data_IF_623022876734
#
_entry.id   IF_623022876734
#
_cell.length_a   1.000
_cell.length_b   1.000
_cell.length_c   1.000
_cell.angle_alpha   90.00
_cell.angle_beta   90.00
_cell.angle_gamma   90.00
#
_symmetry.space_group_name_H-M   'P 1'
#
loop_
_entity.id
_entity.type
_entity.pdbx_description
1 polymer ?
#
# COMPACT_ATOMS: atom_id res chain seq x y z
N UNK A 1 -6.32 -11.90 12.04
CA UNK A 1 -7.07 -11.64 10.41
C UNK A 1 -7.44 -10.67 9.79
N UNK A 2 -6.94 -11.01 8.57
CA UNK A 2 -7.59 -9.38 7.72
C UNK A 2 -8.47 -10.21 6.31
N UNK A 3 -9.54 -9.34 6.33
CA UNK A 3 -10.52 -9.83 5.35
C UNK A 3 -10.80 -8.31 4.29
N UNK A 4 -11.32 -9.36 3.11
CA UNK A 4 -12.05 -7.97 2.47
C UNK A 4 -13.21 -7.62 2.87
N UNK A 5 -13.25 -6.07 2.65
CA UNK A 5 -13.83 -4.63 3.42
C UNK A 5 -13.29 -4.28 4.92
N UNK A 6 -12.16 -4.96 5.13
CA UNK A 6 -11.68 -4.49 6.65
C UNK A 6 -10.97 -3.10 6.38
N UNK A 7 -11.33 -2.21 7.38
CA UNK A 7 -10.34 -1.29 7.62
C UNK A 7 -9.42 -0.98 8.46
N UNK A 8 -7.98 -0.57 7.25
CA UNK A 8 -6.74 -1.48 8.03
C UNK A 8 -6.10 0.08 7.65
N UNK A 9 -4.79 -0.18 9.15
CA UNK A 9 -3.40 1.13 8.66
C UNK A 9 -2.45 0.17 8.23
N UNK A 10 -1.32 0.39 7.71
CA UNK A 10 -0.23 -0.33 7.09
C UNK A 10 0.83 0.92 7.85
N UNK A 11 1.63 0.07 9.07
CA UNK A 11 2.76 0.64 9.64
C UNK A 11 4.05 -0.09 8.55
N UNK A 12 4.73 0.67 8.15
CA UNK A 12 6.29 1.03 7.47
C UNK A 12 7.18 -0.03 9.18
N UNK A 13 7.62 -1.28 9.03
CA UNK A 13 8.67 -1.50 10.06
C UNK A 13 9.75 -0.79 10.54
N UNK A 14 10.51 -0.73 9.57
CA UNK A 14 11.75 0.36 9.73
C UNK A 14 11.58 1.74 10.23
N UNK A 15 10.45 2.33 9.77
CA UNK A 15 10.74 3.71 10.39
C UNK A 15 9.71 3.88 11.30
N UNK A 16 8.51 3.06 11.25
CA UNK A 16 7.98 3.04 12.32
C UNK A 16 6.27 4.05 11.97
N UNK A 17 6.62 4.53 10.98
CA UNK A 17 5.36 5.50 10.00
C UNK A 17 4.16 4.60 9.46
N UNK A 18 3.61 5.61 9.35
CA UNK A 18 1.74 4.94 8.46
C UNK A 18 1.85 5.37 7.26
N UNK A 19 0.92 4.11 6.48
CA UNK A 19 1.04 4.87 4.92
C UNK A 19 -0.48 5.89 5.05
N UNK A 20 -0.28 7.27 4.18
CA UNK A 20 -1.08 7.90 4.13
C UNK A 20 -1.45 8.37 3.57
N UNK A 21 -2.57 9.05 3.26
CA UNK A 21 -2.81 9.85 1.68
C UNK A 21 -3.55 11.19 2.26
N UNK A 22 -3.74 12.20 1.65
CA UNK A 22 -4.75 13.22 1.77
C UNK A 22 -5.68 13.93 0.24
N UNK A 23 -5.99 14.80 0.05
CA UNK A 23 -6.79 15.58 -1.09
C UNK A 23 -5.60 16.51 -1.64
N UNK A 24 -4.08 15.80 -1.50
CA UNK A 24 -3.30 16.78 -2.22
C UNK A 24 -2.48 16.10 -3.42
N UNK A 25 -2.38 16.99 -4.93
CA UNK A 25 -1.41 15.93 -6.03
C UNK A 25 0.26 15.87 -5.72
N UNK A 26 0.74 15.41 -6.22
CA UNK A 26 2.46 15.71 -6.05
C UNK A 26 2.50 17.58 -7.59
N UNK A 27 3.42 17.48 -6.55
CA UNK A 27 4.08 18.65 -7.70
C UNK A 27 4.96 18.37 -8.82
N UNK A 28 5.13 17.59 -9.23
CA UNK A 28 5.78 16.65 -10.31
C UNK A 28 5.74 15.12 -10.60
N UNK A 29 6.16 14.30 -11.31
CA UNK A 29 5.46 13.27 -11.67
C UNK A 29 4.27 13.44 -12.32
N UNK A 30 3.01 12.36 -11.85
CA UNK A 30 1.92 11.87 -12.06
C UNK A 30 0.84 13.59 -12.13
N UNK A 31 1.25 14.22 -11.40
CA UNK A 31 0.37 14.67 -10.50
C UNK A 31 -1.26 14.55 -10.14
N UNK A 32 -0.89 12.93 -9.70
CA UNK A 32 -1.87 12.52 -8.86
C UNK A 32 -1.83 12.64 -7.47
N UNK A 33 -3.05 12.17 -6.62
CA UNK A 33 -2.50 12.70 -5.31
C UNK A 33 -1.62 11.82 -4.32
N UNK A 34 -1.48 12.47 -3.88
CA UNK A 34 0.14 12.07 -2.93
C UNK A 34 -0.06 11.08 -1.98
N UNK A 35 0.98 10.32 -1.81
CA UNK A 35 1.16 9.21 -1.02
C UNK A 35 1.92 9.22 0.18
N UNK A 36 2.38 9.20 1.29
CA UNK A 36 3.75 9.70 1.92
C UNK A 36 3.49 8.25 3.49
N UNK A 37 4.33 8.53 3.60
CA UNK A 37 4.22 7.76 5.51
C UNK A 37 4.35 8.96 6.47
N UNK A 38 3.47 9.03 7.48
CA UNK A 38 3.29 9.76 8.30
C UNK A 38 3.20 9.19 10.13
N UNK A 39 4.12 10.20 11.13
CA UNK A 39 4.69 9.43 12.15
C UNK A 39 3.46 9.22 13.10
N UNK A 40 2.33 9.10 13.32
CA UNK A 40 1.15 8.66 13.81
C UNK A 40 -0.26 8.75 13.06
N UNK A 41 -0.95 7.57 13.15
CA UNK A 41 -2.01 6.90 12.85
C UNK A 41 -3.03 8.52 12.92
N UNK A 42 -4.30 8.28 11.61
CA UNK A 42 -5.09 9.13 11.52
C UNK A 42 -6.01 8.87 10.82
N UNK A 43 -7.06 9.48 10.34
CA UNK A 43 -8.63 9.25 9.74
C UNK A 43 -7.36 8.99 8.31
N UNK A 44 -6.65 9.45 7.83
CA UNK A 44 -5.91 9.93 6.06
C UNK A 44 -4.91 8.49 6.50
N UNK A 45 -4.74 7.83 7.12
CA UNK A 45 -4.22 6.80 7.31
C UNK A 45 -4.70 5.47 7.22
N UNK A 46 -6.02 5.28 6.80
CA UNK A 46 -7.46 4.75 6.77
C UNK A 46 -7.43 4.24 5.68
N UNK A 47 -7.20 2.87 5.41
CA UNK A 47 -6.92 1.90 4.09
C UNK A 47 -8.63 0.82 4.11
N UNK A 48 -9.22 0.94 2.93
CA UNK A 48 -10.25 -0.50 3.03
C UNK A 48 -9.65 -1.64 2.15
N UNK A 49 -9.39 -2.63 2.59
CA UNK A 49 -9.18 -3.44 1.81
C UNK A 49 -9.96 -4.42 0.66
N UNK A 50 -9.92 -4.50 -0.84
CA UNK A 50 -11.01 -4.78 -1.79
C UNK A 50 -10.26 -5.96 -2.48
N UNK A 51 -11.42 -6.82 -2.67
CA UNK A 51 -10.31 -7.91 -4.05
C UNK A 51 -10.33 -6.60 -5.36
N UNK A 52 -9.79 -7.50 -6.41
CA UNK A 52 -10.03 -6.81 -7.96
C UNK A 52 -11.29 -6.82 -8.34
N UNK A 53 -11.55 -6.54 -9.47
CA UNK A 53 -12.85 -5.32 -9.56
C UNK A 53 -13.52 -6.75 -10.41
N UNK A 54 -13.08 -7.61 -10.82
CA UNK A 54 -13.64 -8.64 -11.23
C UNK A 54 -13.02 -9.92 -10.44
N UNK A 55 -13.93 -10.22 -9.46
CA UNK A 55 -13.74 -11.31 -8.65
C UNK A 55 -15.19 -12.10 -7.87
N UNK A 56 -15.12 -13.01 -8.14
CA UNK A 56 -16.46 -14.11 -7.27
C UNK A 56 -16.54 -13.98 -5.72
N UNK A 57 -15.23 -13.74 -5.07
CA UNK A 57 -15.30 -13.18 -3.34
C UNK A 57 -16.70 -12.20 -3.17
N UNK A 58 -17.23 -12.70 -2.12
CA UNK A 58 -17.91 -11.78 -1.12
C UNK A 58 -17.50 -11.05 -0.50
N UNK A 59 -18.00 -9.98 0.01
CA UNK A 59 -16.88 -8.94 1.52
C UNK A 59 -17.41 -10.35 2.24
N UNK A 60 -15.87 -9.92 3.22
CA UNK A 60 -15.89 -10.70 4.55
C UNK A 60 -15.03 -12.17 4.25
N UNK A 61 -14.25 -12.17 2.94
CA UNK A 61 -13.82 -13.40 2.68
C UNK A 61 -12.01 -13.29 3.20
N UNK A 62 -11.38 -14.35 4.25
CA UNK A 62 -10.08 -14.28 4.64
C UNK A 62 -8.95 -14.01 3.11
N UNK A 63 -8.25 -13.08 3.39
CA UNK A 63 -7.63 -12.42 2.05
C UNK A 63 -6.38 -13.28 2.74
N UNK A 64 -6.02 -14.46 1.60
CA UNK A 64 -4.76 -15.24 1.63
C UNK A 64 -3.58 -14.38 1.15
N UNK A 65 -2.50 -15.40 1.29
CA UNK A 65 -0.80 -14.73 0.63
C UNK A 65 -1.39 -14.92 -0.63
N UNK A 66 -0.31 -14.30 -1.79
CA UNK A 66 -0.57 -14.27 -2.58
C UNK A 66 -1.89 -13.75 -3.88
N UNK A 67 -2.88 -13.57 -2.44
CA UNK A 67 -4.18 -12.82 -3.12
C UNK A 67 -4.19 -11.65 -3.67
N UNK A 68 -4.36 -11.55 -5.09
CA UNK A 68 -4.60 -10.03 -5.64
C UNK A 68 -5.53 -9.02 -4.94
N UNK A 69 -5.19 -8.19 -4.41
CA UNK A 69 -5.91 -7.00 -3.55
C UNK A 69 -6.41 -5.33 -4.18
N UNK A 70 -6.65 -4.32 -4.17
CA UNK A 70 -6.65 -3.20 -4.05
C UNK A 70 -6.92 -2.70 -2.66
N UNK A 71 -6.09 -1.39 -2.45
CA UNK A 71 -6.45 -0.47 -1.13
C UNK A 71 -6.47 0.22 -1.38
N UNK A 72 -7.67 0.78 -0.70
CA UNK A 72 -8.94 2.22 -0.92
C UNK A 72 -8.25 3.12 -0.12
N UNK A 73 -8.06 4.58 -0.30
CA UNK A 73 -7.68 5.27 1.09
C UNK A 73 -9.12 5.54 1.30
N UNK A 74 -9.30 5.65 2.45
CA UNK A 74 -10.88 5.47 3.15
C UNK A 74 -11.56 7.22 2.89
N UNK A 75 -10.35 8.22 3.35
CA UNK A 75 -11.67 9.35 3.21
C UNK A 75 -11.79 10.08 1.68
N UNK A 76 -10.51 9.71 0.40
CA UNK A 76 -10.47 10.23 -0.64
C UNK A 76 -11.39 9.22 -1.64
N UNK A 77 -11.34 7.99 -1.08
CA UNK A 77 -12.22 6.80 -1.68
C UNK A 77 -11.12 6.64 -3.36
N UNK A 78 -9.95 7.12 -3.21
CA UNK A 78 -8.83 6.72 -4.47
C UNK A 78 -7.86 5.68 -4.09
N UNK A 79 -7.85 4.91 -5.35
CA UNK A 79 -6.71 3.58 -5.01
C UNK A 79 -5.42 3.29 -5.01
N UNK A 80 -4.71 3.29 -3.78
CA UNK A 80 -3.28 2.89 -4.10
C UNK A 80 -3.05 2.58 -5.41
N UNK A 81 -1.79 3.30 -5.93
CA UNK A 81 -1.88 3.19 -7.50
C UNK A 81 0.01 3.31 -7.87
N UNK A 82 0.35 2.80 -8.91
CA UNK A 82 1.60 2.74 -9.47
C UNK A 82 1.68 2.74 -10.68
N UNK A 83 3.02 2.91 -11.42
CA UNK A 83 2.75 3.38 -13.00
C UNK A 83 4.42 3.48 -13.18
N UNK A 84 4.86 3.47 -14.04
CA UNK A 84 5.90 3.92 -14.64
C UNK A 84 6.58 5.12 -14.70
N UNK A 85 6.31 6.14 -13.31
CA UNK A 85 6.22 7.26 -13.61
C UNK A 85 7.84 7.52 -11.96
N UNK A 86 8.96 8.30 -12.62
CA UNK A 86 9.59 8.47 -11.37
C UNK A 86 8.78 8.93 -10.25
N UNK A 87 9.51 8.99 -9.26
CA UNK A 87 8.91 9.18 -8.06
C UNK A 87 9.76 11.04 -7.49
N UNK A 88 8.80 11.56 -6.96
CA UNK A 88 9.42 13.41 -6.68
C UNK A 88 10.73 13.41 -6.09
N UNK A 89 11.03 12.67 -5.27
CA UNK A 89 12.26 13.12 -4.31
C UNK A 89 13.64 11.57 -4.97
N UNK A 90 13.24 10.78 -4.65
CA UNK A 90 14.48 9.55 -4.82
C UNK A 90 14.74 9.28 -6.56
N UNK A 91 13.34 9.46 -7.22
CA UNK A 91 13.26 8.84 -8.90
C UNK A 91 13.03 7.31 -8.67
N UNK A 92 12.56 6.81 -7.91
CA UNK A 92 11.99 5.61 -7.47
C UNK A 92 10.46 5.26 -8.80
N UNK A 93 10.10 4.46 -8.40
CA UNK A 93 8.52 4.10 -9.39
C UNK A 93 7.77 5.04 -7.93
N UNK A 94 6.85 6.19 -8.69
CA UNK A 94 5.78 6.56 -8.24
C UNK A 94 5.00 5.79 -7.63
N UNK A 95 4.35 6.01 -6.70
CA UNK A 95 3.36 5.67 -5.56
C UNK A 95 2.26 6.61 -5.49
N UNK A 96 0.86 6.52 -5.61
CA UNK A 96 -0.07 7.32 -5.79
C UNK A 96 -1.56 6.89 -5.58
N UNK A 97 -2.31 8.03 -5.07
CA UNK A 97 -3.16 7.22 -5.33
C UNK A 97 -4.05 7.73 -6.59
N UNK A 98 -5.02 7.16 -7.08
CA UNK A 98 -5.69 7.45 -8.32
C UNK A 98 -7.27 7.01 -8.28
N UNK A 99 -8.25 7.39 -8.99
CA UNK A 99 -9.31 7.63 -9.26
C UNK A 99 -10.48 7.38 -8.20
N UNK A 100 -11.39 6.42 -8.06
CA UNK A 100 -12.49 6.76 -7.22
C UNK A 100 -13.24 5.34 -6.78
N UNK A 101 -14.54 5.51 -6.73
CA UNK A 101 -15.42 4.32 -6.37
C UNK A 101 -15.79 3.90 -7.79
N UNK A 102 -15.82 4.42 -8.63
CA UNK A 102 -15.98 4.21 -10.41
C UNK A 102 -14.89 4.42 -10.93
N UNK A 103 -13.73 4.85 -10.69
CA UNK A 103 -13.01 4.81 -11.80
C UNK A 103 -11.25 4.09 -11.14
N UNK A 104 -10.82 3.15 -11.77
CA UNK A 104 -9.97 1.91 -11.09
C UNK A 104 -9.70 1.26 -12.69
N UNK A 105 -8.20 0.82 -12.11
CA UNK A 105 -7.97 0.15 -13.57
C UNK A 105 -6.91 -0.68 -13.10
N UNK A 106 -5.55 -1.47 -14.31
CA UNK A 106 -4.80 -2.53 -13.11
C UNK A 106 -3.74 -2.16 -12.73
N UNK A 107 -3.33 -0.64 -12.41
CA UNK A 107 -2.54 -0.14 -11.79
C UNK A 107 -2.79 -0.30 -10.10
N UNK A 108 -4.23 -0.49 -10.03
CA UNK A 108 -4.78 -0.59 -8.69
C UNK A 108 -4.20 -1.62 -7.76
N UNK A 109 -3.66 -2.98 -8.69
CA UNK A 109 -3.98 -4.58 -8.00
C UNK A 109 -2.29 -4.73 -6.96
N UNK A 110 -2.44 -5.12 -6.46
CA UNK A 110 -1.23 -5.38 -5.52
C UNK A 110 -1.19 -7.26 -4.72
N UNK A 111 -0.26 -7.13 -4.81
CA UNK A 111 -0.17 -8.97 -4.23
C UNK A 111 0.35 -8.99 -2.97
N UNK A 112 -0.52 -9.39 -1.81
CA UNK A 112 -0.41 -9.54 -0.15
C UNK A 112 1.00 -10.64 -0.47
N UNK A 113 2.24 -10.63 0.33
CA UNK A 113 3.06 -11.69 -0.13
C UNK A 113 3.76 -11.63 1.51
N UNK A 114 4.19 -12.79 1.84
CA UNK A 114 5.18 -12.50 3.13
C UNK A 114 6.39 -12.23 2.67
N UNK A 115 6.82 -11.69 3.57
CA UNK A 115 7.92 -11.68 3.65
C UNK A 115 9.40 -12.51 3.46
N UNK A 116 9.13 -13.17 4.65
CA UNK A 116 9.80 -14.25 4.50
C UNK A 116 8.98 -15.60 4.07
N UNK A 117 9.29 -16.32 2.74
CA UNK A 117 7.92 -18.02 2.46
C UNK A 117 8.34 -19.29 3.25
N UNK A 118 9.99 -19.08 3.97
CA UNK A 118 10.48 -20.08 4.49
C UNK A 118 9.59 -20.30 6.26
N UNK A 119 9.23 -19.15 6.48
CA UNK A 119 9.30 -19.29 7.74
C UNK A 119 7.48 -20.22 7.94
N UNK A 120 8.10 -21.13 9.01
CA UNK A 120 6.56 -21.99 9.34
C UNK A 120 5.62 -21.47 10.01
N UNK A 121 5.86 -19.91 10.72
CA UNK A 121 4.77 -18.93 11.24
C UNK A 121 3.48 -18.68 10.64
N UNK A 122 4.21 -18.13 9.52
CA UNK A 122 2.81 -18.14 8.43
C UNK A 122 1.96 -19.29 8.20
N UNK A 123 0.63 -18.85 8.26
CA UNK A 123 -0.78 -19.86 8.17
C UNK A 123 -1.01 -19.57 6.61
N UNK A 124 -1.96 -20.22 5.90
CA UNK A 124 -2.45 -19.46 4.51
C UNK A 124 -2.75 -18.19 4.40
N UNK A 125 -2.91 -17.33 5.43
CA UNK A 125 -3.51 -16.09 4.93
C UNK A 125 -2.83 -14.76 5.72
N UNK A 126 -3.63 -13.87 5.19
CA UNK A 126 -2.79 -12.53 5.62
C UNK A 126 -3.42 -12.14 7.00
N UNK A 127 -2.77 -12.05 8.38
CA UNK A 127 -2.59 -11.74 9.29
C UNK A 127 -2.26 -10.38 10.01
N UNK A 128 -3.13 -9.87 11.02
CA UNK A 128 -2.47 -8.31 11.56
C UNK A 128 -1.79 -8.42 12.40
N UNK A 129 -0.43 -7.70 12.62
CA UNK A 129 0.70 -7.50 13.16
C UNK A 129 2.09 -8.53 12.75
N UNK A 130 1.58 -9.45 11.47
CA UNK A 130 2.53 -9.99 11.06
C UNK A 130 3.05 -8.94 9.89
N UNK A 131 4.53 -9.41 9.68
CA UNK A 131 5.62 -8.68 8.36
C UNK A 131 5.39 -9.21 7.15
N UNK A 132 5.04 -8.40 6.41
CA UNK A 132 4.30 -8.61 4.54
C UNK A 132 4.86 -7.66 4.03
N UNK A 133 5.14 -7.97 2.21
CA UNK A 133 5.33 -7.14 1.38
C UNK A 133 3.91 -7.05 0.50
N UNK A 134 3.81 -5.76 -0.59
CA UNK A 134 3.32 -5.77 -0.82
C UNK A 134 3.89 -5.62 -2.51
N UNK A 135 3.17 -6.41 -3.33
CA UNK A 135 3.87 -6.55 -4.25
C UNK A 135 2.91 -5.99 -5.68
N UNK A 136 3.16 -4.56 -6.62
CA UNK A 136 2.03 -4.14 -7.47
C UNK A 136 2.42 -5.24 -8.67
N UNK A 137 1.42 -5.25 -9.08
CA UNK A 137 0.90 -6.50 -10.01
C UNK A 137 1.79 -6.51 -11.50
N UNK A 138 1.18 -5.11 -12.15
CA UNK A 138 1.61 -4.58 -13.13
C UNK A 138 2.89 -4.39 -13.73
N UNK A 139 4.07 -3.87 -12.21
CA UNK A 139 4.76 -3.47 -12.82
C UNK A 139 5.83 -4.64 -11.81
N UNK A 140 5.69 -5.14 -10.67
CA UNK A 140 6.39 -6.25 -10.21
C UNK A 140 7.41 -5.59 -9.11
N UNK A 141 7.48 -4.28 -8.82
CA UNK A 141 8.08 -3.61 -7.67
C UNK A 141 7.49 -3.82 -6.35
N UNK A 142 8.05 -3.53 -5.20
CA UNK A 142 7.43 -3.51 -4.09
C UNK A 142 7.02 -1.72 -3.20
N UNK A 143 5.85 -1.66 -2.55
CA UNK A 143 5.68 -0.99 -2.19
C UNK A 143 6.64 -1.06 -0.71
N UNK A 144 7.32 0.31 -0.86
CA UNK A 144 8.78 0.96 -0.14
C UNK A 144 8.44 1.67 0.71
N UNK A 145 9.34 2.28 1.55
CA UNK A 145 9.39 3.66 2.34
C UNK A 145 10.16 3.97 3.20
N UNK A 146 10.93 4.87 2.84
CA UNK A 146 12.37 5.11 3.07
C UNK A 146 12.98 6.45 4.14
N UNK A 147 13.67 7.14 4.84
CA UNK A 147 14.36 8.01 5.07
C UNK A 147 14.52 9.37 4.28
N UNK A 148 13.70 9.26 3.25
CA UNK A 148 13.29 10.35 2.12
C UNK A 148 12.75 11.57 2.61
N UNK A 149 12.68 12.37 2.81
CA UNK A 149 11.37 13.17 3.36
C UNK A 149 10.76 14.34 2.14
N UNK A 150 9.02 13.73 2.13
CA UNK A 150 8.60 14.57 1.10
C UNK A 150 8.22 15.99 1.93
N UNK A 151 7.82 16.92 1.27
CA UNK A 151 7.12 18.58 2.37
C UNK A 151 6.37 17.89 3.35
N UNK A 152 5.79 18.71 4.31
CA UNK A 152 5.64 18.53 5.72
C UNK A 152 6.06 17.24 6.34
N UNK A 153 6.95 16.38 6.01
CA UNK A 153 7.12 15.62 7.32
C UNK A 153 7.04 14.55 7.17
N UNK A 154 6.56 14.44 5.73
CA UNK A 154 6.47 12.81 5.36
C UNK A 154 7.01 12.05 4.80
N UNK A 155 7.18 10.42 5.13
CA UNK A 155 8.52 9.93 4.30
C UNK A 155 8.10 9.75 3.01
N UNK A 156 9.04 9.65 2.15
CA UNK A 156 8.46 9.17 0.61
C UNK A 156 8.07 7.79 0.37
N UNK A 157 7.07 7.45 -0.55
CA UNK A 157 6.48 5.94 -1.00
C UNK A 157 6.79 5.60 -2.39
N UNK A 158 7.50 4.35 -2.46
CA UNK A 158 7.91 4.31 -3.75
C UNK A 158 7.64 3.08 -3.88
N UNK A 159 7.12 2.59 -5.49
CA UNK A 159 7.57 1.44 -6.28
C UNK A 159 9.50 0.87 -5.91
N UNK A 160 9.85 0.12 -5.45
CA UNK A 160 11.13 -0.45 -5.45
C UNK A 160 11.20 -1.35 -6.58
N UNK A 161 12.38 -1.36 -6.54
CA UNK A 161 13.37 -2.37 -7.81
C UNK A 161 13.93 -3.45 -7.57
N UNK A 162 13.90 -4.27 -6.61
CA UNK A 162 14.40 -5.59 -5.43
C UNK A 162 13.50 -5.95 -4.40
N UNK A 163 14.73 -5.96 -3.73
CA UNK A 163 14.05 -6.71 -1.75
C UNK A 163 15.03 -5.91 -0.88
N UNK A 164 14.69 -5.26 0.33
CA UNK A 164 15.56 -4.99 1.27
C UNK A 164 14.14 -4.96 2.75
N UNK A 165 15.00 -4.39 3.60
CA UNK A 165 14.40 -4.34 5.16
C UNK A 165 12.74 -3.25 4.91
N UNK A 166 12.97 -2.19 4.10
CA UNK A 166 12.18 -1.07 3.67
C UNK A 166 10.73 -1.20 2.61
N UNK A 167 10.70 -2.77 2.35
CA UNK A 167 9.60 -3.15 1.94
C UNK A 167 8.66 -3.47 3.02
N UNK A 168 9.18 -3.94 4.19
CA UNK A 168 8.12 -4.38 5.04
C UNK A 168 7.35 -3.03 5.75
N UNK A 169 6.33 -3.80 5.75
CA UNK A 169 4.97 -3.16 6.42
C UNK A 169 4.37 -4.26 7.14
N UNK A 170 3.40 -3.77 8.28
CA UNK A 170 2.73 -4.80 8.99
C UNK A 170 1.08 -3.92 9.13
N UNK A 171 -0.06 -4.66 9.32
CA UNK A 171 -1.18 -4.14 9.25
C UNK A 171 -1.35 -4.07 11.27
N UNK A 172 -1.48 -2.31 11.72
CA UNK A 172 -1.45 -2.15 12.70
C UNK A 172 -3.01 -0.87 13.40
N UNK A 173 -2.76 -0.77 14.31
CA UNK A 173 -3.97 0.10 15.03
C UNK A 173 -3.58 1.17 15.93
N UNK A 174 -2.67 1.29 16.55
CA UNK A 174 -1.74 1.88 17.37
C UNK A 174 -0.57 3.35 17.54
#
# INVERSE_FOLDING_TARGET
MVFNSDHISLKHILTGRFLTSKNETYNSGSYQQRVFTADYVSDESTWIVLPPVVTEEEPGYEVGWDDPVRLKHVPTRANLHSHEVPSPASGQQEVSCFGNDENTDDNDVWKVQQFDEDDEQYDDFWRVGQPFILRHEATGKLLHSHDVALEEGGNEVTGYEGTDDNDKWVVSFD
#
